data_IF_197573766111
#
_entry.id   IF_197573766111
#
_cell.length_a   1.000
_cell.length_b   1.000
_cell.length_c   1.000
_cell.angle_alpha   90.00
_cell.angle_beta   90.00
_cell.angle_gamma   90.00
#
_symmetry.space_group_name_H-M   'P 1'
#
loop_
_entity.id
_entity.type
_entity.pdbx_description
1 polymer ?
#
# COMPACT_ATOMS: atom_id res chain seq x y z
N UNK A 1 -14.08 -27.72 7.43
CA UNK A 1 -12.68 -27.13 7.07
C UNK A 1 -12.82 -25.83 6.22
N UNK A 2 -13.67 -24.66 6.87
CA UNK A 2 -13.79 -23.50 6.45
C UNK A 2 -13.12 -22.40 6.24
N UNK A 3 -12.82 -22.01 5.18
CA UNK A 3 -12.11 -20.64 5.17
C UNK A 3 -12.02 -19.35 5.99
N UNK A 4 -11.55 -19.02 6.44
CA UNK A 4 -11.18 -18.25 7.19
C UNK A 4 -10.53 -16.52 6.12
N UNK A 5 -11.01 -16.66 5.12
CA UNK A 5 -10.67 -15.16 4.55
C UNK A 5 -12.13 -14.35 4.85
N UNK A 6 -11.47 -12.97 5.54
CA UNK A 6 -12.69 -12.20 5.83
C UNK A 6 -12.84 -12.30 7.23
N UNK A 7 -12.30 -12.00 7.99
CA UNK A 7 -13.04 -11.93 9.63
C UNK A 7 -13.75 -11.10 9.83
N UNK A 8 -14.85 -10.60 9.86
CA UNK A 8 -15.63 -9.53 10.46
C UNK A 8 -15.07 -9.29 12.11
N UNK A 9 -14.71 -7.59 12.09
CA UNK A 9 -13.99 -7.12 13.72
C UNK A 9 -14.62 -8.05 14.76
N UNK A 10 -14.48 -8.51 15.63
CA UNK A 10 -15.29 -8.58 16.86
C UNK A 10 -15.89 -7.26 17.83
N UNK A 11 -17.08 -7.42 18.08
CA UNK A 11 -17.76 -6.31 18.35
C UNK A 11 -17.60 -6.29 20.05
N UNK A 12 -16.46 -5.63 20.10
CA UNK A 12 -15.50 -5.57 21.61
C UNK A 12 -16.10 -4.11 22.52
N UNK A 13 -17.26 -3.42 21.47
CA UNK A 13 -17.85 -1.92 21.91
C UNK A 13 -16.96 -0.82 21.40
N UNK A 14 -15.81 -1.34 20.69
CA UNK A 14 -15.22 0.02 19.69
C UNK A 14 -16.02 0.62 18.49
N UNK A 15 -16.59 1.79 18.98
CA UNK A 15 -17.44 2.39 17.51
C UNK A 15 -16.85 2.20 16.17
N UNK A 16 -17.19 1.50 15.43
CA UNK A 16 -16.94 1.14 14.05
C UNK A 16 -17.38 2.53 13.30
N UNK A 17 -16.47 3.84 12.83
CA UNK A 17 -16.41 4.80 12.37
C UNK A 17 -17.02 3.72 10.82
N UNK A 18 -17.99 3.44 10.33
CA UNK A 18 -18.45 3.40 9.30
C UNK A 18 -18.05 4.37 8.13
N UNK A 19 -17.00 5.41 8.07
CA UNK A 19 -16.60 5.83 6.69
C UNK A 19 -16.31 4.97 5.35
N UNK A 20 -16.99 5.24 4.66
CA UNK A 20 -16.48 3.89 3.46
C UNK A 20 -15.38 4.54 2.69
N UNK A 21 -14.30 4.68 3.39
CA UNK A 21 -12.89 5.45 2.69
C UNK A 21 -12.53 4.48 2.02
N UNK A 22 -12.33 4.51 0.82
CA UNK A 22 -11.67 3.62 -0.03
C UNK A 22 -10.50 3.14 0.56
N UNK A 23 -9.97 2.11 0.41
CA UNK A 23 -8.99 1.46 1.12
C UNK A 23 -7.74 0.80 -0.22
N UNK A 24 -8.57 0.72 -1.48
CA UNK A 24 -8.04 0.42 -2.76
C UNK A 24 -7.65 1.25 -3.44
N UNK A 25 -6.56 1.78 -4.22
CA UNK A 25 -5.95 2.82 -5.16
C UNK A 25 -5.09 2.12 -6.34
N UNK A 26 -5.43 2.51 -7.67
CA UNK A 26 -5.08 2.01 -8.81
C UNK A 26 -4.20 3.31 -9.21
N UNK A 27 -2.96 3.86 -9.23
CA UNK A 27 -1.97 4.78 -9.53
C UNK A 27 -1.82 4.54 -11.03
N UNK A 28 -1.60 3.49 -11.69
CA UNK A 28 -1.55 2.86 -12.85
C UNK A 28 -2.72 1.23 -13.18
N UNK A 29 -2.61 1.15 -14.57
CA UNK A 29 -3.56 0.33 -14.75
C UNK A 29 -2.87 -0.93 -14.37
N UNK A 30 -1.84 -1.05 -14.04
CA UNK A 30 -1.17 -2.57 -13.58
C UNK A 30 -1.16 -2.46 -12.46
N UNK A 31 -1.47 -1.70 -11.35
CA UNK A 31 -0.57 -1.67 -10.00
C UNK A 31 -2.05 -1.03 -9.08
N UNK A 32 -2.15 -2.03 -8.43
CA UNK A 32 -3.52 -1.60 -7.43
C UNK A 32 -2.42 -1.53 -6.04
N UNK A 33 -2.77 -0.37 -5.17
CA UNK A 33 -2.32 -0.39 -3.56
C UNK A 33 -3.38 -0.81 -2.79
N UNK A 34 -3.30 -1.57 -1.46
CA UNK A 34 -4.33 -1.53 -0.45
C UNK A 34 -3.11 -1.36 0.62
N UNK A 35 -4.10 -0.59 1.63
CA UNK A 35 -3.90 0.03 3.08
C UNK A 35 -4.35 -0.38 4.11
N UNK A 36 -3.73 -0.82 5.34
CA UNK A 36 -4.36 -0.70 6.51
C UNK A 36 -3.58 0.60 7.29
N UNK A 37 -4.26 0.85 8.41
CA UNK A 37 -3.53 1.77 9.29
C UNK A 37 -4.20 3.31 9.25
N UNK A 38 -3.55 4.13 9.55
CA UNK A 38 -3.76 5.58 9.64
C UNK A 38 -4.40 5.83 7.89
N UNK A 39 -5.52 6.43 8.16
CA UNK A 39 -6.29 6.78 6.86
C UNK A 39 -5.20 8.31 6.32
N UNK A 40 -4.91 9.16 7.01
CA UNK A 40 -4.39 10.34 6.94
C UNK A 40 -2.98 10.18 6.48
N UNK A 41 -2.09 8.98 7.12
CA UNK A 41 -1.12 8.57 6.63
C UNK A 41 -1.04 8.32 5.26
N UNK A 42 -2.17 7.07 5.02
CA UNK A 42 -2.42 6.52 3.65
C UNK A 42 -2.57 7.88 2.58
N UNK A 43 -3.30 8.46 2.86
CA UNK A 43 -3.61 9.62 1.76
C UNK A 43 -2.02 10.60 1.31
N UNK A 44 -1.53 10.59 2.32
CA UNK A 44 -0.22 11.40 2.38
C UNK A 44 0.78 10.09 1.38
N UNK A 45 0.99 9.12 1.45
CA UNK A 45 1.10 8.50 0.78
C UNK A 45 1.10 8.22 -0.85
N UNK A 46 -0.51 8.35 -0.69
CA UNK A 46 -0.84 8.22 -2.19
C UNK A 46 -0.34 9.54 -3.13
N UNK A 47 -0.68 11.08 -2.07
CA UNK A 47 -0.14 11.87 -2.70
C UNK A 47 1.11 11.87 -3.06
N UNK A 48 2.31 11.66 -2.20
CA UNK A 48 3.99 11.43 -2.57
C UNK A 48 3.73 10.47 -3.98
N UNK A 49 3.47 9.20 -3.75
CA UNK A 49 3.10 8.40 -5.07
C UNK A 49 2.92 8.96 -6.10
N UNK A 50 1.62 9.88 -6.48
CA UNK A 50 1.31 10.51 -7.62
C UNK A 50 2.28 11.53 -7.81
N UNK A 51 2.39 12.24 -7.34
CA UNK A 51 3.69 13.64 -7.54
C UNK A 51 4.86 12.98 -7.79
N UNK A 52 5.38 11.79 -7.40
CA UNK A 52 6.83 11.37 -8.36
C UNK A 52 6.19 11.08 -9.61
N UNK A 53 5.29 10.13 -9.56
CA UNK A 53 4.71 9.80 -11.01
C UNK A 53 4.42 11.01 -11.97
N UNK A 54 3.93 11.95 -11.73
CA UNK A 54 3.57 13.37 -12.15
C UNK A 54 5.15 13.73 -12.82
N UNK A 55 5.93 14.08 -11.44
CA UNK A 55 7.46 14.41 -11.92
C UNK A 55 7.71 13.52 -12.90
N UNK A 56 7.69 12.52 -13.06
CA UNK A 56 8.85 12.02 -14.15
C UNK A 56 8.17 11.62 -15.26
N UNK A 57 6.63 11.86 -15.56
CA UNK A 57 6.39 11.61 -16.78
C UNK A 57 6.08 13.06 -17.68
N UNK A 58 6.70 14.17 -17.17
CA UNK A 58 7.14 15.38 -17.70
C UNK A 58 7.68 15.14 -18.62
N UNK A 59 8.59 13.98 -19.52
CA UNK A 59 9.62 13.48 -20.37
C UNK A 59 9.02 13.07 -21.46
N UNK A 60 8.30 13.51 -22.00
CA UNK A 60 7.40 12.80 -23.39
C UNK A 60 7.63 11.78 -23.67
N UNK A 61 7.57 10.96 -22.34
CA UNK A 61 7.35 9.28 -22.72
C UNK A 61 6.41 8.95 -21.41
N UNK A 62 5.91 7.27 -21.87
CA UNK A 62 5.57 6.71 -21.15
C UNK A 62 6.06 6.32 -20.16
N UNK A 63 5.96 6.91 -19.16
CA UNK A 63 6.69 6.35 -17.85
C UNK A 63 6.02 5.27 -16.97
N UNK A 64 6.11 4.32 -17.19
CA UNK A 64 6.02 3.11 -16.20
C UNK A 64 6.44 2.47 -15.10
N UNK A 65 6.07 2.62 -13.89
CA UNK A 65 7.13 2.08 -12.82
C UNK A 65 6.60 0.60 -12.74
N UNK A 66 7.74 -0.42 -12.47
CA UNK A 66 8.00 -1.71 -11.69
C UNK A 66 6.80 -1.49 -10.57
N UNK A 67 6.15 -2.35 -10.18
CA UNK A 67 5.75 -2.73 -8.46
C UNK A 67 6.63 -2.47 -7.76
N UNK A 68 8.29 -2.89 -7.69
CA UNK A 68 8.85 -3.03 -7.33
C UNK A 68 9.22 -1.15 -6.58
N UNK A 69 9.59 -0.36 -7.80
CA UNK A 69 9.63 0.82 -7.60
C UNK A 69 8.53 1.36 -6.92
N UNK A 70 7.45 1.33 -7.17
CA UNK A 70 6.26 1.63 -6.80
C UNK A 70 6.19 1.23 -4.96
N UNK A 71 6.41 0.17 -4.34
CA UNK A 71 7.29 -0.45 -3.40
C UNK A 71 8.22 0.74 -3.24
N UNK A 72 9.00 1.09 -3.92
CA UNK A 72 10.15 1.75 -2.78
C UNK A 72 9.88 3.34 -2.66
N UNK A 73 8.86 3.92 -3.47
CA UNK A 73 8.44 4.71 -3.43
C UNK A 73 7.40 5.24 -2.33
N UNK A 74 6.71 4.21 -2.10
CA UNK A 74 6.17 4.06 -0.29
C UNK A 74 6.04 3.55 0.91
N UNK A 75 7.86 3.06 0.74
CA UNK A 75 8.48 3.11 1.61
C UNK A 75 9.39 4.28 2.09
N UNK A 76 9.92 5.13 1.22
CA UNK A 76 10.43 6.92 1.03
C UNK A 76 9.32 7.47 2.23
N UNK A 77 8.25 7.32 1.25
CA UNK A 77 7.31 8.21 1.92
C UNK A 77 6.94 7.91 3.13
N UNK A 78 6.64 6.09 3.66
CA UNK A 78 6.86 5.88 5.55
C UNK A 78 7.84 6.86 6.19
N UNK A 79 9.26 6.46 5.24
CA UNK A 79 10.34 7.08 5.94
C UNK A 79 9.89 8.34 6.04
N UNK A 80 9.75 9.78 5.00
CA UNK A 80 9.46 10.87 5.16
C UNK A 80 8.33 11.38 6.14
N UNK A 81 7.29 10.55 6.49
CA UNK A 81 6.59 10.96 7.31
C UNK A 81 6.76 10.23 9.19
N UNK A 82 7.88 9.39 8.68
CA UNK A 82 8.26 8.67 10.45
C UNK A 82 8.86 9.98 10.36
N UNK A 83 10.08 10.47 9.67
CA UNK A 83 10.90 11.79 10.21
C UNK A 83 9.96 12.72 10.62
N UNK A 84 9.36 13.38 10.01
CA UNK A 84 8.06 14.36 10.29
C UNK A 84 7.48 14.26 11.76
N UNK A 85 7.87 13.34 12.48
CA UNK A 85 6.88 13.20 13.68
C UNK A 85 5.36 12.38 13.55
N UNK A 86 5.00 12.02 12.17
CA UNK A 86 4.06 11.23 12.33
C UNK A 86 4.39 9.75 12.57
N UNK A 87 3.11 9.19 13.36
CA UNK A 87 3.19 7.70 13.64
C UNK A 87 2.86 6.77 12.70
N UNK A 88 3.62 6.10 12.33
CA UNK A 88 3.47 4.78 11.22
C UNK A 88 3.25 3.21 11.62
N UNK A 89 3.46 3.30 12.84
CA UNK A 89 3.35 1.71 13.30
C UNK A 89 2.26 0.42 13.48
N UNK A 90 1.39 1.21 12.93
CA UNK A 90 0.14 0.73 12.55
C UNK A 90 0.08 0.70 10.74
N UNK A 91 0.87 1.37 10.29
CA UNK A 91 0.53 1.14 8.62
C UNK A 91 1.17 0.73 7.64
N UNK A 92 0.41 -0.31 7.00
CA UNK A 92 0.79 -1.32 6.22
C UNK A 92 0.31 -1.43 4.60
N UNK A 93 1.00 -1.26 3.64
CA UNK A 93 0.56 -0.85 2.53
C UNK A 93 1.12 -2.20 1.49
N UNK A 94 -0.18 -3.22 0.71
CA UNK A 94 -0.03 -4.34 -0.20
C UNK A 94 -0.01 -3.54 -1.54
N UNK A 95 1.30 -3.76 -2.37
CA UNK A 95 1.31 -3.20 -3.61
C UNK A 95 1.06 -4.87 -4.50
N UNK A 96 0.65 -4.56 -5.15
CA UNK A 96 0.39 -6.02 -6.16
C UNK A 96 0.21 -5.21 -7.30
N UNK A 97 0.26 -6.12 -8.89
CA UNK A 97 0.22 -5.52 -10.05
C UNK A 97 1.44 -6.55 -11.07
N UNK A 98 1.40 -6.33 -12.45
CA UNK A 98 1.86 -6.70 -13.32
C UNK A 98 3.14 -5.84 -14.03
N UNK A 99 4.34 -6.04 -14.10
CA UNK A 99 4.94 -5.37 -14.86
C UNK A 99 6.13 -6.06 -15.96
N UNK A 100 6.63 -5.52 -16.61
CA UNK A 100 7.40 -6.59 -17.76
C UNK A 100 8.46 -7.36 -16.87
N UNK A 101 8.72 -8.14 -15.62
CA UNK A 101 9.32 -9.05 -15.09
C UNK A 101 8.14 -9.97 -14.50
N UNK A 102 6.98 -9.77 -14.50
CA UNK A 102 5.75 -10.68 -13.65
C UNK A 102 4.64 -10.15 -13.11
N UNK A 103 3.98 -10.88 -13.06
CA UNK A 103 3.12 -10.55 -11.65
C UNK A 103 3.92 -10.54 -9.90
N UNK A 104 3.67 -9.52 -9.17
CA UNK A 104 4.51 -9.01 -8.21
C UNK A 104 3.30 -8.33 -7.02
N UNK A 105 4.08 -8.72 -5.77
CA UNK A 105 3.23 -8.84 -4.75
C UNK A 105 4.13 -8.28 -3.62
N UNK A 106 4.48 -7.31 -3.23
CA UNK A 106 4.92 -6.27 -2.02
C UNK A 106 4.23 -5.90 -1.00
N UNK A 107 5.08 -5.73 0.25
CA UNK A 107 4.03 -5.68 1.31
C UNK A 107 5.15 -4.36 2.53
N UNK A 108 4.80 -3.25 2.35
CA UNK A 108 5.62 -2.22 2.75
C UNK A 108 5.10 -1.77 4.45
N UNK A 109 5.65 -1.75 5.57
CA UNK A 109 5.64 -1.22 6.36
C UNK A 109 6.82 -0.79 7.13
N UNK A 110 6.73 -0.54 8.76
CA UNK A 110 7.94 0.01 8.87
C UNK A 110 8.84 -0.35 9.62
N UNK A 111 8.97 -1.71 9.29
CA UNK A 111 10.07 -2.53 8.92
C UNK A 111 10.99 -2.56 8.00
N UNK A 112 10.11 -2.48 6.66
CA UNK A 112 10.74 -2.19 5.17
C UNK A 112 9.86 -2.55 4.39
N UNK A 113 10.44 -2.81 3.09
CA UNK A 113 9.61 -3.76 1.85
C UNK A 113 9.97 -4.77 1.97
N UNK A 114 9.07 -5.84 1.58
CA UNK A 114 9.15 -6.96 1.25
C UNK A 114 8.54 -7.69 0.39
N UNK A 115 9.24 -8.76 -0.49
CA UNK A 115 8.91 -9.07 -1.87
C UNK A 115 7.73 -10.69 -1.29
N UNK A 116 6.54 -11.09 -1.58
CA UNK A 116 6.03 -12.20 -1.08
C UNK A 116 5.51 -13.07 -1.95
N UNK A 117 6.19 -12.95 -3.46
CA UNK A 117 5.68 -13.68 -4.85
C UNK A 117 5.72 -14.60 -4.25
N UNK A 118 7.11 -15.31 -3.70
CA UNK A 118 7.17 -16.80 -3.53
C UNK A 118 6.17 -17.27 -2.46
N UNK A 119 5.15 -16.65 -1.88
CA UNK A 119 4.15 -17.49 -1.20
C UNK A 119 2.61 -16.89 -1.80
N UNK A 120 2.82 -16.03 -2.76
CA UNK A 120 1.50 -16.07 -3.70
C UNK A 120 0.57 -15.24 -2.80
N UNK A 121 0.74 -14.82 -1.86
CA UNK A 121 -0.86 -13.56 -1.53
C UNK A 121 0.39 -12.93 -0.06
N UNK A 122 -0.37 -11.90 0.55
CA UNK A 122 -0.18 -10.96 1.10
C UNK A 122 -1.39 -10.44 2.27
N UNK A 123 -1.19 -10.39 3.52
CA UNK A 123 -2.19 -9.52 4.74
C UNK A 123 -1.54 -8.66 5.38
N UNK A 124 -2.55 -7.79 5.64
CA UNK A 124 -2.17 -6.47 6.66
C UNK A 124 -3.07 -6.18 7.22
N UNK A 125 -3.36 -5.72 8.32
CA UNK A 125 -3.15 -5.33 9.52
C UNK A 125 -4.03 -6.68 10.37
N UNK A 126 -5.15 -6.65 11.13
CA UNK A 126 -5.91 -7.81 12.03
C UNK A 126 -5.85 -9.21 11.64
N UNK A 127 -5.84 -9.09 10.42
CA UNK A 127 -5.69 -10.44 9.90
C UNK A 127 -4.36 -11.20 9.24
N UNK A 128 -3.63 -9.94 9.56
CA UNK A 128 -1.96 -10.76 9.09
C UNK A 128 -1.83 -11.37 9.98
#
# INVERSE_FOLDING_TARGET
MADRLLTTPQDDGSFIEHEGRTKIYEPMTHIAVLCCGDTDVFGSLNHIAIDALFAETKKDQEYTLSVKQMADLHLNGLIGLRASGKDISQTAVILAGCDDSGGHIYVVNDQGAHCADAVGFAAVGVGN
#
